data_IF_503678368009
#
_entry.id   IF_503678368009
#
_cell.length_a   1.000
_cell.length_b   1.000
_cell.length_c   1.000
_cell.angle_alpha   90.00
_cell.angle_beta   90.00
_cell.angle_gamma   90.00
#
_symmetry.space_group_name_H-M   'P 1'
#
loop_
_entity.id
_entity.type
_entity.pdbx_description
1 polymer ?
#
# COMPACT_ATOMS: atom_id res chain seq x y z
N UNK A 1 -16.84 -42.36 -37.25
CA UNK A 1 -17.87 -41.19 -37.49
C UNK A 1 -16.77 -40.57 -35.69
N UNK A 2 -16.11 -39.84 -36.16
CA UNK A 2 -15.02 -39.11 -34.60
C UNK A 2 -15.75 -37.85 -34.66
N UNK A 3 -15.90 -37.78 -33.10
CA UNK A 3 -16.38 -36.56 -32.26
C UNK A 3 -14.82 -35.64 -32.44
N UNK A 4 -14.81 -34.82 -32.80
CA UNK A 4 -14.34 -33.94 -32.38
C UNK A 4 -14.68 -32.84 -31.81
N UNK A 5 -13.66 -33.57 -30.17
CA UNK A 5 -13.55 -32.14 -29.28
C UNK A 5 -13.25 -31.20 -29.61
N UNK A 6 -14.18 -30.73 -29.84
CA UNK A 6 -13.47 -29.06 -29.90
C UNK A 6 -12.85 -28.37 -28.52
N UNK A 7 -11.88 -27.42 -28.66
CA UNK A 7 -10.97 -27.07 -27.43
C UNK A 7 -12.03 -25.83 -26.33
N UNK A 8 -12.09 -26.34 -25.67
CA UNK A 8 -13.08 -25.49 -24.37
C UNK A 8 -12.21 -23.92 -24.01
N UNK A 9 -12.28 -23.05 -25.05
CA UNK A 9 -11.92 -21.51 -25.06
C UNK A 9 -12.06 -21.07 -23.09
N UNK A 10 -11.19 -21.71 -22.14
CA UNK A 10 -10.35 -21.01 -21.39
C UNK A 10 -10.13 -19.91 -21.11
N UNK A 11 -11.38 -18.60 -21.01
CA UNK A 11 -10.93 -17.41 -20.84
C UNK A 11 -10.19 -16.77 -19.82
N UNK A 12 -8.99 -16.79 -19.75
CA UNK A 12 -8.09 -16.31 -18.55
C UNK A 12 -8.37 -14.79 -19.01
N UNK A 13 -9.34 -14.67 -18.47
CA UNK A 13 -9.39 -13.07 -18.13
C UNK A 13 -8.87 -12.78 -16.45
N UNK A 14 -7.55 -13.49 -16.58
CA UNK A 14 -6.49 -12.93 -15.52
C UNK A 14 -6.35 -11.61 -15.26
N UNK A 15 -6.89 -10.75 -14.72
CA UNK A 15 -6.91 -9.83 -14.28
C UNK A 15 -5.46 -8.99 -13.90
N UNK A 16 -4.54 -8.79 -14.69
CA UNK A 16 -3.00 -8.53 -14.73
C UNK A 16 -3.00 -7.17 -14.09
N UNK A 17 -3.35 -7.64 -12.88
CA UNK A 17 -2.83 -6.55 -11.82
C UNK A 17 -1.32 -7.08 -11.19
N UNK A 18 -1.08 -8.10 -11.33
CA UNK A 18 0.26 -8.65 -11.02
C UNK A 18 1.59 -7.99 -12.08
N UNK A 19 1.54 -6.78 -12.06
CA UNK A 19 2.82 -6.02 -12.14
C UNK A 19 3.19 -5.49 -10.92
N UNK A 20 3.89 -6.11 -9.82
CA UNK A 20 4.44 -6.10 -8.42
C UNK A 20 5.10 -4.65 -8.49
N UNK A 21 4.55 -3.49 -8.10
CA UNK A 21 5.35 -2.10 -8.23
C UNK A 21 6.57 -2.60 -7.81
N UNK A 22 7.57 -1.31 -8.05
CA UNK A 22 8.57 -2.06 -8.35
C UNK A 22 9.36 -1.31 -6.60
N UNK A 23 10.13 -1.89 -6.08
CA UNK A 23 10.80 -1.41 -4.91
C UNK A 23 11.41 0.34 -4.68
N UNK A 24 11.58 0.91 -5.96
CA UNK A 24 11.60 2.36 -6.56
C UNK A 24 10.41 2.70 -5.81
N UNK A 25 9.75 2.38 -6.96
CA UNK A 25 8.06 2.87 -6.67
C UNK A 25 7.66 2.81 -5.15
N UNK A 26 7.76 1.53 -4.97
CA UNK A 26 7.05 1.70 -3.63
C UNK A 26 7.78 2.24 -2.07
N UNK A 27 9.34 2.78 -2.36
CA UNK A 27 9.96 3.83 -1.76
C UNK A 27 9.09 4.91 -2.02
N UNK A 28 8.67 5.41 -3.17
CA UNK A 28 8.60 6.49 -3.20
C UNK A 28 6.92 6.76 -2.94
N UNK A 29 6.14 5.75 -2.89
CA UNK A 29 5.02 5.82 -2.39
C UNK A 29 5.31 5.99 -0.08
N UNK A 30 6.09 5.20 -0.41
CA UNK A 30 6.64 5.06 1.49
C UNK A 30 6.90 6.81 1.81
N UNK A 31 7.85 7.45 0.80
CA UNK A 31 8.52 8.99 1.44
C UNK A 31 7.22 9.44 0.92
N UNK A 32 6.45 9.52 0.30
CA UNK A 32 5.09 10.60 -0.12
C UNK A 32 4.04 10.43 1.50
N UNK A 33 4.03 9.25 1.99
CA UNK A 33 2.95 8.81 3.16
C UNK A 33 4.26 9.40 4.43
N UNK A 34 4.77 9.34 4.44
CA UNK A 34 5.84 9.88 5.32
C UNK A 34 5.73 11.63 5.58
N UNK A 35 5.84 11.99 4.70
CA UNK A 35 5.48 13.53 4.37
C UNK A 35 4.04 14.04 4.89
N UNK A 36 3.27 13.09 4.45
CA UNK A 36 1.97 13.27 4.29
C UNK A 36 1.41 13.07 6.07
N UNK A 37 2.27 12.08 6.73
CA UNK A 37 2.01 11.72 8.17
C UNK A 37 2.94 13.12 9.02
N UNK A 38 3.73 13.12 8.71
CA UNK A 38 4.52 14.26 9.26
C UNK A 38 3.17 15.66 9.47
N UNK A 39 3.06 16.31 8.45
CA UNK A 39 2.17 17.20 8.05
C UNK A 39 1.10 17.30 8.94
N UNK A 40 0.29 16.20 8.95
CA UNK A 40 -0.66 15.61 9.86
C UNK A 40 -0.31 15.69 10.81
N UNK A 41 0.58 15.44 11.42
CA UNK A 41 1.36 15.55 12.74
C UNK A 41 1.32 16.67 13.64
N UNK A 42 1.71 17.41 12.60
CA UNK A 42 2.39 19.44 12.66
C UNK A 42 0.71 20.00 13.16
N UNK A 43 0.00 19.69 12.25
CA UNK A 43 -1.26 19.95 12.61
C UNK A 43 -2.01 19.82 13.87
N UNK A 44 -1.87 18.44 14.44
CA UNK A 44 -2.15 18.16 15.06
C UNK A 44 -1.74 18.57 16.63
N UNK A 45 -0.38 18.95 16.55
CA UNK A 45 0.40 19.90 17.09
C UNK A 45 0.23 20.77 17.58
N UNK A 46 -0.45 21.64 16.64
CA UNK A 46 -0.20 23.05 16.18
C UNK A 46 -1.78 23.56 17.31
N UNK A 47 -2.78 22.26 16.67
CA UNK A 47 -4.16 22.48 17.89
C UNK A 47 -4.45 22.22 19.22
N UNK A 48 -3.20 21.46 19.65
CA UNK A 48 -3.23 20.59 20.94
C UNK A 48 -3.96 19.29 20.96
N UNK A 49 -3.86 18.76 19.78
CA UNK A 49 -5.18 17.39 19.67
C UNK A 49 -4.69 16.48 19.63
N UNK A 50 -3.48 16.44 19.97
CA UNK A 50 -2.26 15.28 20.35
C UNK A 50 -2.27 14.43 20.83
N UNK A 51 -3.11 13.09 20.30
CA UNK A 51 -3.67 12.10 21.62
C UNK A 51 -2.51 10.87 20.55
N UNK A 52 -2.96 9.56 21.80
CA UNK A 52 -2.44 8.23 21.21
C UNK A 52 -3.46 7.76 20.11
N UNK A 53 -4.53 7.94 20.17
CA UNK A 53 -5.79 7.52 19.27
C UNK A 53 -5.22 8.56 17.79
N UNK A 54 -5.14 9.65 18.09
CA UNK A 54 -4.79 10.82 17.00
C UNK A 54 -3.72 10.08 16.26
N UNK A 55 -2.33 10.04 16.20
CA UNK A 55 -0.97 9.16 16.42
C UNK A 55 -1.40 8.00 15.58
N UNK A 56 -2.06 7.10 16.12
CA UNK A 56 -2.63 5.39 15.28
C UNK A 56 -3.51 5.43 14.45
N UNK A 57 -4.22 6.62 14.54
CA UNK A 57 -5.29 6.66 13.20
C UNK A 57 -4.15 7.64 11.74
N UNK A 58 -3.55 8.42 12.48
CA UNK A 58 -2.13 8.83 11.12
C UNK A 58 -1.38 7.42 10.42
N UNK A 59 -1.08 6.55 11.24
CA UNK A 59 -0.65 5.59 10.76
C UNK A 59 -1.10 4.70 9.90
N UNK A 60 -2.37 4.12 10.79
CA UNK A 60 -3.28 3.80 10.08
C UNK A 60 -3.68 3.69 8.76
N UNK A 61 -3.76 4.97 8.81
CA UNK A 61 -4.52 5.98 7.34
C UNK A 61 -2.99 5.56 6.01
N UNK A 62 -2.00 5.76 6.73
CA UNK A 62 -0.92 5.55 6.39
C UNK A 62 -0.46 4.31 5.23
N UNK A 63 -0.99 3.03 6.05
CA UNK A 63 -1.06 1.77 6.25
C UNK A 63 -1.71 1.17 4.95
N UNK A 64 -3.19 1.48 5.01
CA UNK A 64 -3.75 1.31 4.30
C UNK A 64 -4.29 2.30 2.98
N UNK A 65 -3.83 3.63 3.17
CA UNK A 65 -3.10 3.68 1.89
C UNK A 65 -2.08 2.94 0.99
N UNK A 66 -0.95 3.02 1.48
CA UNK A 66 0.41 2.34 1.29
C UNK A 66 -0.29 0.72 0.52
N UNK A 67 -0.96 0.08 1.29
CA UNK A 67 -1.55 -1.43 0.64
C UNK A 67 -2.33 -1.19 -0.42
N UNK A 68 -3.64 -0.48 -0.62
CA UNK A 68 -3.98 0.35 -1.24
C UNK A 68 -2.89 0.79 -2.98
N UNK A 69 -2.00 1.55 -2.63
CA UNK A 69 -1.14 1.92 -3.64
C UNK A 69 -0.51 0.40 -4.10
N UNK A 70 0.00 -0.28 -3.27
CA UNK A 70 1.26 -1.40 -3.10
C UNK A 70 0.71 -2.35 -3.71
N UNK A 71 -0.72 -3.14 -3.41
CA UNK A 71 -1.00 -4.51 -3.09
C UNK A 71 -0.80 -5.19 -2.29
N UNK A 72 0.55 -4.66 -1.43
CA UNK A 72 1.07 -5.62 -0.48
C UNK A 72 1.09 -4.64 1.06
N UNK A 73 1.26 -5.58 2.03
CA UNK A 73 1.54 -5.01 3.50
C UNK A 73 2.96 -4.20 3.46
N UNK A 74 3.19 -3.50 4.15
CA UNK A 74 4.59 -3.06 4.85
C UNK A 74 5.42 -4.53 5.36
N UNK A 75 6.32 -4.31 4.85
CA UNK A 75 7.47 -5.67 5.10
C UNK A 75 8.40 -5.43 6.65
N UNK A 76 8.29 -5.66 7.69
CA UNK A 76 9.31 -5.08 8.50
C UNK A 76 10.80 -4.91 7.75
N UNK A 77 11.22 -5.19 6.84
CA UNK A 77 12.65 -4.55 6.46
C UNK A 77 12.29 -3.36 5.86
N UNK A 78 10.97 -2.82 5.51
CA UNK A 78 10.59 -1.77 4.98
C UNK A 78 10.36 -0.32 6.52
N UNK A 79 9.65 -1.18 7.01
CA UNK A 79 9.61 -0.63 8.46
C UNK A 79 10.46 -0.38 8.97
N UNK A 80 11.28 -0.97 9.33
CA UNK A 80 13.03 -0.90 9.53
C UNK A 80 13.80 0.51 9.07
N UNK A 81 14.09 -0.16 7.67
CA UNK A 81 14.57 1.42 7.00
C UNK A 81 13.90 3.05 7.05
N UNK A 82 12.46 2.75 7.33
CA UNK A 82 11.89 4.59 7.82
C UNK A 82 11.97 4.93 9.79
N UNK A 83 12.28 3.88 10.31
CA UNK A 83 11.98 3.59 11.43
C UNK A 83 13.21 3.51 12.72
N UNK A 84 13.98 2.91 11.95
CA UNK A 84 15.21 1.67 12.61
C UNK A 84 16.37 1.95 12.79
#
# INVERSE_FOLDING_TARGET
MSLQEKPVQINNNIDTSSSGISAKEKNAVMKKLEAEGEKKLAELQSTNTLTIDSLTAIMENGFKEFKKKTGENLTYAEMRAMYG
#
